data_IF_511720887946
#
_entry.id   IF_511720887946
#
_cell.length_a   1.000
_cell.length_b   1.000
_cell.length_c   1.000
_cell.angle_alpha   90.00
_cell.angle_beta   90.00
_cell.angle_gamma   90.00
#
_symmetry.space_group_name_H-M   'P 1'
#
loop_
_entity.id
_entity.type
_entity.pdbx_description
1 polymer ?
#
# COMPACT_ATOMS: atom_id res chain seq x y z
N UNK A 1 -11.52 -7.16 -9.46
CA UNK A 1 -10.71 -7.34 -8.06
C UNK A 1 -9.96 -6.46 -7.90
N UNK A 2 -9.56 -5.93 -6.38
CA UNK A 2 -8.83 -4.74 -6.10
C UNK A 2 -7.53 -5.41 -5.89
N UNK A 3 -6.49 -4.92 -6.50
CA UNK A 3 -5.16 -5.13 -6.37
C UNK A 3 -4.65 -4.20 -5.08
N UNK A 4 -4.25 -5.18 -4.46
CA UNK A 4 -3.36 -3.91 -2.83
C UNK A 4 -1.73 -3.87 -2.91
N UNK A 5 -1.44 -2.12 -2.29
CA UNK A 5 -0.23 -1.91 -2.65
C UNK A 5 0.19 -2.10 -1.18
N UNK A 6 1.71 -2.76 -0.99
CA UNK A 6 2.67 -2.18 -0.52
C UNK A 6 3.81 -1.72 -0.94
N UNK A 7 3.82 -0.31 -0.49
CA UNK A 7 4.90 0.18 -1.14
C UNK A 7 6.55 0.42 -0.13
N UNK A 8 7.54 -0.38 -0.12
CA UNK A 8 8.73 -0.25 0.37
C UNK A 8 9.20 0.84 -0.63
N UNK A 9 10.20 1.44 0.32
CA UNK A 9 11.10 3.20 0.55
C UNK A 9 12.17 2.44 0.74
N UNK A 10 13.50 2.21 -0.10
CA UNK A 10 14.89 2.79 -0.02
C UNK A 10 15.21 3.69 0.25
N UNK A 11 16.20 4.26 1.00
CA UNK A 11 16.92 5.53 1.32
C UNK A 11 18.69 5.00 1.06
N UNK A 12 19.42 4.93 -0.05
CA UNK A 12 20.84 4.77 0.38
C UNK A 12 21.47 6.51 0.49
N UNK A 13 22.11 6.26 1.92
CA UNK A 13 23.26 7.43 1.97
C UNK A 13 24.51 6.86 1.50
N UNK A 14 25.22 7.57 0.82
CA UNK A 14 26.82 7.74 0.56
C UNK A 14 27.40 8.61 1.46
N UNK A 15 28.77 7.91 2.08
CA UNK A 15 29.32 8.72 2.74
C UNK A 15 30.73 8.66 2.21
N UNK A 16 30.95 9.82 1.81
CA UNK A 16 32.17 10.27 1.21
C UNK A 16 33.36 11.17 1.78
N UNK A 17 34.48 10.30 2.73
CA UNK A 17 35.22 11.47 3.40
C UNK A 17 35.80 12.76 2.79
N UNK A 18 35.70 13.75 2.99
CA UNK A 18 35.76 14.88 2.84
C UNK A 18 35.31 16.09 2.16
N UNK A 19 34.88 17.28 2.69
CA UNK A 19 35.05 18.84 2.45
C UNK A 19 33.63 18.81 1.32
N UNK A 20 32.53 19.44 1.51
CA UNK A 20 31.13 19.87 0.36
C UNK A 20 31.04 18.64 -0.37
N UNK A 21 30.85 17.25 -0.54
CA UNK A 21 29.68 16.29 -0.34
C UNK A 21 28.81 16.36 0.24
N UNK A 22 27.47 17.35 -0.67
CA UNK A 22 26.13 16.57 0.29
C UNK A 22 25.99 15.23 -0.27
N UNK A 23 25.57 14.40 0.62
CA UNK A 23 25.09 13.28 0.59
C UNK A 23 24.02 13.39 -0.50
N UNK A 24 24.13 12.00 -1.45
CA UNK A 24 23.43 11.90 -2.28
C UNK A 24 22.41 11.00 -2.05
N UNK A 25 20.75 10.87 -1.72
CA UNK A 25 20.11 10.01 -1.24
C UNK A 25 19.23 9.37 -2.28
N UNK A 26 19.54 8.14 -2.86
CA UNK A 26 18.53 7.49 -4.04
C UNK A 26 17.58 6.56 -3.23
N UNK A 27 16.68 6.23 -3.95
CA UNK A 27 15.36 5.44 -3.47
C UNK A 27 15.01 4.30 -4.65
N UNK A 28 14.96 3.18 -3.93
CA UNK A 28 14.44 1.92 -4.20
C UNK A 28 12.83 1.85 -4.17
N UNK A 29 11.66 1.95 -5.20
CA UNK A 29 10.76 1.95 -4.63
C UNK A 29 9.90 0.80 -5.37
N UNK A 30 9.08 -0.20 -4.46
CA UNK A 30 8.37 -1.39 -5.31
C UNK A 30 7.28 -1.05 -4.66
N UNK A 31 6.06 -1.80 -5.24
CA UNK A 31 4.82 -1.89 -4.79
C UNK A 31 4.28 -4.25 -4.95
N UNK A 32 4.13 -4.27 -3.74
CA UNK A 32 3.86 -5.32 -3.81
C UNK A 32 2.07 -5.71 -3.45
N UNK A 33 1.81 -7.10 -4.07
CA UNK A 33 0.03 -7.33 -4.61
C UNK A 33 -0.69 -7.79 -3.66
N UNK A 34 -1.49 -8.17 -2.47
CA UNK A 34 -2.40 -9.38 -2.03
C UNK A 34 -3.38 -9.69 -2.40
N UNK A 35 -4.23 -10.71 -2.24
CA UNK A 35 -4.93 -11.28 -2.50
C UNK A 35 -5.98 -10.38 -1.46
N UNK A 36 -7.28 -10.36 -2.11
CA UNK A 36 -8.15 -9.85 -0.92
C UNK A 36 -8.72 -10.99 0.23
N UNK A 37 -8.45 -9.54 1.08
CA UNK A 37 -9.10 -10.61 2.65
C UNK A 37 -7.68 -11.22 3.25
N UNK A 38 -6.59 -11.49 2.63
CA UNK A 38 -5.32 -12.30 2.99
C UNK A 38 -4.46 -11.07 3.38
N UNK A 39 -3.53 -11.34 4.31
CA UNK A 39 -2.26 -10.44 5.02
C UNK A 39 -1.13 -11.31 4.51
N UNK A 40 -1.05 -13.13 3.38
CA UNK A 40 0.08 -13.82 3.64
C UNK A 40 0.93 -13.09 1.93
N UNK A 41 1.76 -12.69 1.83
CA UNK A 41 2.65 -12.68 0.79
C UNK A 41 2.96 -13.87 -0.30
N UNK A 42 2.02 -13.86 -1.32
CA UNK A 42 2.01 -15.03 -2.48
C UNK A 42 3.22 -14.62 -3.61
N UNK A 43 4.16 -15.40 -3.95
CA UNK A 43 5.17 -15.05 -4.66
C UNK A 43 4.95 -14.79 -6.25
N UNK A 44 3.30 -16.03 -6.49
CA UNK A 44 3.19 -16.44 -7.39
C UNK A 44 2.08 -15.85 -7.17
N UNK A 45 1.30 -14.64 -6.95
CA UNK A 45 0.28 -13.83 -6.59
C UNK A 45 0.67 -12.39 -8.00
N UNK A 46 0.71 -11.87 -9.03
CA UNK A 46 0.83 -10.94 -9.74
C UNK A 46 2.22 -11.23 -10.30
N UNK A 47 2.89 -9.99 -9.96
CA UNK A 47 4.51 -9.69 -10.33
C UNK A 47 4.81 -9.24 -9.29
N UNK A 48 4.77 -10.45 -7.81
CA UNK A 48 5.48 -10.07 -6.55
C UNK A 48 6.76 -10.69 -6.64
N UNK A 49 6.65 -11.98 -7.24
CA UNK A 49 8.23 -12.80 -7.50
C UNK A 49 9.42 -12.06 -8.02
N UNK A 50 8.91 -11.20 -9.47
CA UNK A 50 9.95 -10.40 -10.02
C UNK A 50 10.53 -9.15 -9.68
N UNK A 51 9.08 -8.54 -8.29
CA UNK A 51 9.25 -7.01 -8.11
C UNK A 51 10.29 -7.44 -6.69
N UNK A 52 10.32 -7.95 -6.11
CA UNK A 52 10.83 -8.87 -4.55
C UNK A 52 12.57 -9.39 -5.27
N UNK A 53 12.45 -10.44 -6.43
CA UNK A 53 13.92 -9.76 -6.85
C UNK A 53 14.80 -9.12 -7.26
N UNK A 54 13.65 -8.16 -7.58
CA UNK A 54 14.66 -6.82 -8.20
C UNK A 54 14.81 -5.93 -6.84
N UNK A 55 13.58 -6.01 -5.82
CA UNK A 55 14.09 -5.51 -4.46
C UNK A 55 15.47 -5.97 -4.39
N UNK A 56 15.54 -7.43 -3.74
CA UNK A 56 16.88 -7.85 -3.16
C UNK A 56 17.95 -7.56 -4.01
N UNK A 57 17.98 -7.61 -5.11
CA UNK A 57 19.08 -7.30 -5.79
C UNK A 57 19.25 -5.64 -5.95
N UNK A 58 18.51 -4.64 -5.72
CA UNK A 58 19.08 -3.41 -5.20
C UNK A 58 19.72 -3.44 -3.72
N UNK A 59 18.79 -3.95 -3.01
CA UNK A 59 19.18 -3.76 -1.48
C UNK A 59 21.00 -4.38 -1.20
N UNK A 60 21.29 -5.74 -2.09
CA UNK A 60 22.61 -5.88 -2.13
C UNK A 60 23.42 -5.37 -3.33
N UNK A 61 23.15 -4.50 -3.89
CA UNK A 61 23.70 -4.02 -4.58
C UNK A 61 24.49 -2.68 -3.92
N UNK A 62 23.35 -2.20 -2.77
CA UNK A 62 23.65 -1.05 -1.92
C UNK A 62 24.52 -1.87 -1.07
N UNK A 63 24.59 -2.82 -0.21
CA UNK A 63 25.57 -3.56 0.58
C UNK A 63 27.09 -3.98 -0.08
N UNK A 64 26.73 -4.11 -1.08
CA UNK A 64 28.05 -4.62 -2.01
C UNK A 64 28.61 -3.71 -2.37
N UNK A 65 28.62 -2.14 -2.43
CA UNK A 65 29.22 -0.81 -2.74
C UNK A 65 29.86 -0.49 -1.10
N UNK A 66 30.92 -0.55 -1.45
CA UNK A 66 31.90 0.50 -0.07
C UNK A 66 31.47 1.60 -0.02
N UNK A 67 30.70 2.53 -0.82
CA UNK A 67 30.39 4.13 -0.90
C UNK A 67 28.99 4.49 -0.32
N UNK A 68 28.58 3.36 0.16
CA UNK A 68 26.87 3.75 0.14
C UNK A 68 26.32 2.56 1.54
N UNK A 69 25.54 2.93 2.10
CA UNK A 69 24.83 2.54 3.35
C UNK A 69 23.52 2.85 3.27
N UNK A 70 23.11 1.13 3.53
CA UNK A 70 21.43 0.80 3.69
C UNK A 70 20.88 1.59 5.02
N UNK A 71 20.45 2.88 4.96
CA UNK A 71 19.42 3.37 6.45
C UNK A 71 18.49 2.99 6.63
N UNK A 72 17.52 2.79 6.00
CA UNK A 72 16.40 2.85 5.83
C UNK A 72 15.58 1.78 5.07
N UNK A 73 14.90 0.84 5.58
CA UNK A 73 13.50 0.47 4.94
C UNK A 73 11.82 0.67 5.24
N UNK A 74 11.27 1.82 4.97
CA UNK A 74 9.79 1.74 4.89
C UNK A 74 8.85 1.36 3.88
N UNK A 75 8.07 0.81 5.25
CA UNK A 75 6.94 -0.40 4.31
C UNK A 75 5.83 0.13 4.70
N UNK A 76 4.82 0.70 3.74
CA UNK A 76 3.63 1.53 4.10
C UNK A 76 2.75 0.21 3.71
N UNK A 77 2.11 0.04 4.28
CA UNK A 77 0.94 -1.12 3.79
C UNK A 77 -0.65 -0.55 4.27
N UNK A 78 -1.71 -1.21 3.22
CA UNK A 78 -2.37 -0.46 3.16
C UNK A 78 -3.79 -1.79 2.99
N UNK A 79 -5.48 -1.38 3.01
CA UNK A 79 -6.41 -2.56 2.79
C UNK A 79 -7.23 -1.84 2.17
N UNK A 80 -7.88 -2.34 0.95
CA UNK A 80 -8.92 -1.71 0.47
C UNK A 80 -9.66 -1.21 1.17
N UNK A 81 -10.91 -0.32 0.67
CA UNK A 81 -12.11 0.14 1.58
C UNK A 81 -13.00 -1.27 2.05
N UNK A 82 -13.29 -1.72 1.00
CA UNK A 82 -14.22 -2.77 1.13
C UNK A 82 -14.23 -3.61 2.09
N UNK A 83 -15.51 -3.59 2.68
CA UNK A 83 -16.20 -4.78 4.00
C UNK A 83 -15.71 -3.81 5.11
N UNK A 84 -15.43 -4.17 6.56
CA UNK A 84 -15.14 -3.72 7.58
C UNK A 84 -14.23 -3.04 8.04
N UNK A 85 -14.17 -1.51 8.15
CA UNK A 85 -13.07 -0.59 8.37
C UNK A 85 -12.07 -1.21 9.61
N UNK A 86 -12.69 -1.80 10.60
CA UNK A 86 -11.65 -1.81 11.58
C UNK A 86 -11.25 -3.88 11.17
N UNK A 87 -11.40 -4.37 10.36
CA UNK A 87 -11.06 -5.22 9.80
C UNK A 87 -10.05 -5.02 8.75
N UNK A 88 -10.16 -3.99 8.04
CA UNK A 88 -9.50 -3.81 6.95
C UNK A 88 -7.96 -3.05 7.21
N UNK A 89 -8.31 -2.05 8.74
CA UNK A 89 -7.29 -1.54 9.68
C UNK A 89 -6.03 -2.78 10.13
N UNK A 90 -6.79 -4.27 10.66
CA UNK A 90 -5.76 -4.85 10.90
C UNK A 90 -5.35 -5.14 10.44
N UNK A 91 -6.10 -6.00 8.93
CA UNK A 91 -5.26 -6.38 7.63
C UNK A 91 -4.30 -6.06 7.36
N UNK A 92 -4.21 -4.77 6.75
CA UNK A 92 -3.11 -3.59 6.49
C UNK A 92 -1.89 -3.51 7.18
N UNK A 93 -2.27 -3.43 8.84
CA UNK A 93 -1.03 -3.65 9.66
C UNK A 93 0.04 -5.37 9.47
N UNK A 94 -0.89 -6.25 9.93
CA UNK A 94 -0.85 -7.69 9.63
C UNK A 94 0.22 -7.96 7.85
N UNK A 95 -0.06 -7.18 7.11
CA UNK A 95 0.57 -7.04 5.75
C UNK A 95 2.08 -6.33 5.41
N UNK A 96 1.66 -5.29 6.62
CA UNK A 96 2.72 -4.71 6.82
C UNK A 96 4.36 -5.29 7.58
N UNK A 97 3.81 -5.60 8.92
CA UNK A 97 4.42 -6.77 9.78
C UNK A 97 4.86 -7.78 9.19
N UNK A 98 4.52 -8.50 8.21
CA UNK A 98 4.90 -9.49 7.78
C UNK A 98 5.53 -9.67 6.69
N UNK A 99 5.90 -8.17 5.63
CA UNK A 99 6.54 -8.12 4.90
C UNK A 99 8.00 -8.35 5.32
N UNK A 100 7.47 -7.10 6.49
CA UNK A 100 8.62 -6.62 7.51
C UNK A 100 9.74 -8.37 7.59
N UNK A 101 8.87 -9.21 8.31
CA UNK A 101 9.59 -10.23 8.50
C UNK A 101 10.17 -11.14 7.41
N UNK A 102 9.42 -11.13 6.32
CA UNK A 102 10.07 -11.70 5.07
C UNK A 102 11.21 -11.08 4.90
N UNK A 103 11.36 -9.81 4.72
CA UNK A 103 12.05 -9.36 4.01
C UNK A 103 13.57 -9.01 5.19
N UNK A 104 13.48 -8.91 6.36
CA UNK A 104 14.31 -9.44 7.80
C UNK A 104 15.24 -10.83 7.54
N UNK A 105 14.08 -11.73 7.65
CA UNK A 105 14.35 -13.48 7.50
C UNK A 105 15.17 -13.28 6.01
N UNK A 106 14.68 -12.94 4.84
CA UNK A 106 15.58 -12.62 3.36
C UNK A 106 16.77 -12.60 3.42
N UNK A 107 17.05 -11.20 3.40
CA UNK A 107 18.08 -9.72 3.55
C UNK A 107 18.82 -10.32 4.92
N UNK A 108 18.71 -10.80 5.51
CA UNK A 108 19.50 -11.17 7.37
C UNK A 108 19.75 -9.46 7.46
N UNK A 109 18.83 -8.86 7.72
CA UNK A 109 18.68 -7.51 8.19
C UNK A 109 18.29 -7.31 9.37
N UNK A 110 18.72 -6.48 10.50
CA UNK A 110 18.40 -5.74 11.85
C UNK A 110 17.12 -5.47 11.55
N UNK A 111 16.51 -5.89 12.81
CA UNK A 111 15.04 -4.70 13.10
C UNK A 111 15.05 -3.35 12.66
N UNK A 112 16.19 -3.10 13.58
CA UNK A 112 16.54 -1.69 13.61
C UNK A 112 16.32 -0.55 11.99
N UNK A 113 16.46 -1.53 11.12
CA UNK A 113 16.59 -0.97 9.71
C UNK A 113 15.30 -0.34 8.84
N UNK A 114 14.05 -0.94 9.28
CA UNK A 114 12.48 -1.34 9.61
C UNK A 114 11.67 -0.17 10.43
N UNK A 115 11.28 0.84 9.51
CA UNK A 115 9.77 1.50 9.56
C UNK A 115 8.58 0.70 9.26
N UNK A 116 8.13 0.47 9.75
CA UNK A 116 6.46 -0.56 9.30
C UNK A 116 5.37 0.47 9.88
N UNK A 117 4.72 1.68 8.58
CA UNK A 117 3.67 1.93 8.69
C UNK A 117 2.09 1.82 8.41
N UNK A 118 0.89 1.73 8.40
CA UNK A 118 0.08 1.56 8.17
C UNK A 118 -1.02 2.47 7.66
N UNK A 119 -1.58 2.66 6.42
CA UNK A 119 -2.41 3.64 6.58
C UNK A 119 -4.06 3.22 6.51
N UNK A 120 -4.46 1.97 6.68
CA UNK A 120 -5.27 1.59 7.21
C UNK A 120 -6.02 1.06 6.06
N UNK A 121 -6.72 1.95 5.20
CA UNK A 121 -7.80 1.61 3.65
C UNK A 121 -6.97 2.48 2.99
N UNK A 122 -6.77 1.96 1.75
CA UNK A 122 -6.49 2.52 0.44
C UNK A 122 -7.50 3.15 -0.12
N UNK A 123 -8.21 4.58 0.67
CA UNK A 123 -9.47 5.55 -0.54
C UNK A 123 -8.30 5.98 -1.90
N UNK A 124 -6.82 6.22 -1.75
CA UNK A 124 -6.30 6.66 -2.89
C UNK A 124 -6.25 6.13 -3.95
N UNK A 125 -5.62 4.95 -3.38
CA UNK A 125 -5.23 3.53 -4.29
C UNK A 125 -6.75 3.31 -5.31
N UNK A 126 -7.55 3.60 -4.34
CA UNK A 126 -8.80 3.40 -5.19
C UNK A 126 -9.63 4.16 -6.05
N UNK A 127 -9.16 5.71 -5.84
CA UNK A 127 -9.49 7.04 -6.46
C UNK A 127 -8.60 6.63 -8.09
N UNK A 128 -7.22 6.37 -7.78
CA UNK A 128 -6.54 5.72 -9.34
C UNK A 128 -6.50 5.07 -9.81
N UNK A 129 -7.46 4.08 -9.32
CA UNK A 129 -7.59 2.87 -10.41
C UNK A 129 -9.11 3.03 -11.17
N UNK A 130 -9.88 3.81 -10.17
CA UNK A 130 -11.09 4.23 -11.07
C UNK A 130 -11.02 5.23 -12.01
N UNK A 131 -9.74 6.61 -11.78
CA UNK A 131 -9.64 7.30 -12.53
C UNK A 131 -9.01 6.67 -14.08
N UNK A 132 -8.55 5.37 -14.03
CA UNK A 132 -7.47 4.85 -14.72
C UNK A 132 -8.15 3.49 -15.62
N UNK A 133 -9.69 3.58 -15.08
CA UNK A 133 -10.62 2.59 -15.73
C UNK A 133 -11.66 3.56 -16.39
N UNK A 134 -11.85 5.42 -16.18
CA UNK A 134 -12.10 5.93 -17.11
C UNK A 134 -13.55 5.37 -17.56
N UNK A 135 -14.40 5.03 -17.04
CA UNK A 135 -15.90 4.01 -17.02
C UNK A 135 -16.61 5.52 -16.83
N UNK A 136 -17.97 5.34 -17.48
CA UNK A 136 -18.76 6.08 -17.67
C UNK A 136 -19.44 7.11 -15.95
N UNK A 137 -19.55 6.27 -14.86
CA UNK A 137 -19.48 6.21 -13.33
C UNK A 137 -18.09 6.67 -12.77
N UNK A 138 -17.09 6.69 -13.35
CA UNK A 138 -15.80 7.51 -12.90
C UNK A 138 -16.14 8.44 -12.15
N UNK A 139 -16.39 9.25 -12.82
CA UNK A 139 -16.67 11.09 -12.40
C UNK A 139 -17.19 11.06 -11.38
N UNK A 140 -18.61 10.54 -10.87
CA UNK A 140 -19.06 10.53 -9.80
C UNK A 140 -18.51 9.57 -9.06
N UNK A 141 -17.69 8.70 -9.45
CA UNK A 141 -17.53 7.64 -7.96
C UNK A 141 -16.03 8.54 -7.58
N UNK A 142 -15.35 8.96 -8.54
CA UNK A 142 -14.47 10.17 -7.82
C UNK A 142 -14.81 11.31 -6.94
N UNK A 143 -15.48 11.78 -7.68
CA UNK A 143 -16.27 12.99 -6.94
C UNK A 143 -16.58 12.40 -5.24
N UNK A 144 -17.03 11.66 -5.13
CA UNK A 144 -17.39 10.98 -4.03
C UNK A 144 -17.00 10.65 -2.90
N UNK A 145 -15.65 10.02 -3.68
CA UNK A 145 -14.47 9.47 -3.28
C UNK A 145 -14.04 10.60 -2.03
N UNK A 146 -13.55 11.50 -3.30
CA UNK A 146 -12.66 13.15 -2.82
C UNK A 146 -13.56 14.31 -1.92
N UNK A 147 -15.17 14.29 -2.01
CA UNK A 147 -15.65 14.90 -1.42
C UNK A 147 -16.82 14.66 0.05
N UNK A 148 -16.32 13.26 -0.31
CA UNK A 148 -17.24 12.62 0.92
C UNK A 148 -16.35 12.14 2.84
N UNK A 149 -16.95 12.73 3.61
CA UNK A 149 -16.00 12.49 4.39
C UNK A 149 -16.09 10.82 4.97
N UNK A 150 -14.71 9.98 5.22
CA UNK A 150 -14.81 8.80 5.42
C UNK A 150 -15.86 8.36 6.30
N UNK A 151 -16.59 9.17 7.41
CA UNK A 151 -17.82 8.49 8.28
C UNK A 151 -18.39 9.81 8.75
N UNK A 152 -19.41 9.89 8.54
CA UNK A 152 -20.52 11.01 8.61
C UNK A 152 -21.10 10.57 10.43
N UNK A 153 -20.68 11.25 11.45
CA UNK A 153 -21.38 11.08 12.40
C UNK A 153 -21.98 12.04 13.00
N UNK A 154 -23.36 11.28 13.57
CA UNK A 154 -24.80 12.24 13.92
C UNK A 154 -25.25 11.56 15.08
N UNK A 155 -24.88 12.49 16.58
CA UNK A 155 -25.31 11.74 17.86
C UNK A 155 -24.62 10.69 18.05
N UNK A 156 -23.15 10.44 18.11
CA UNK A 156 -22.32 9.65 18.25
C UNK A 156 -22.68 8.11 17.30
N UNK A 157 -23.68 8.20 16.31
CA UNK A 157 -23.43 7.48 15.17
C UNK A 157 -23.38 7.44 14.16
N UNK A 158 -22.73 6.97 13.36
CA UNK A 158 -22.12 6.68 12.37
C UNK A 158 -23.73 6.27 11.49
N UNK A 159 -23.68 7.37 10.72
CA UNK A 159 -25.34 7.66 10.07
C UNK A 159 -25.05 7.52 8.15
N UNK A 160 -23.46 7.89 7.54
CA UNK A 160 -23.09 7.96 6.50
C UNK A 160 -21.60 8.07 6.08
N UNK A 161 -21.25 8.23 4.78
CA UNK A 161 -19.72 8.45 4.74
C UNK A 161 -19.38 7.27 3.23
N UNK A 162 -18.20 7.39 2.87
CA UNK A 162 -17.79 6.81 2.13
C UNK A 162 -17.41 5.74 2.56
N UNK A 163 -17.09 5.29 3.36
CA UNK A 163 -16.21 3.80 4.34
C UNK A 163 -17.90 3.36 4.96
N UNK A 164 -19.25 3.74 5.04
CA UNK A 164 -20.54 3.04 5.13
C UNK A 164 -20.79 2.32 3.36
N UNK A 165 -20.65 3.07 2.87
CA UNK A 165 -20.84 2.54 1.12
C UNK A 165 -20.17 1.31 1.22
N UNK A 166 -18.67 1.35 1.55
CA UNK A 166 -18.00 0.38 0.99
C UNK A 166 -18.31 -0.93 1.95
N UNK A 167 -18.67 -0.55 3.18
CA UNK A 167 -18.97 -1.45 4.39
C UNK A 167 -20.24 -2.49 4.00
N UNK A 168 -21.35 -1.99 3.63
CA UNK A 168 -22.69 -2.30 3.12
C UNK A 168 -22.35 -3.22 1.68
N UNK A 169 -21.40 -2.96 1.09
CA UNK A 169 -21.54 -3.97 -0.10
C UNK A 169 -20.60 -5.68 0.47
N UNK A 170 -21.25 -6.55 -0.40
CA UNK A 170 -20.74 -7.91 -0.70
C UNK A 170 -19.43 -7.83 -1.35
N UNK A 171 -18.39 -8.41 -0.30
CA UNK A 171 -16.87 -8.86 -0.49
C UNK A 171 -16.03 -9.01 -1.53
N UNK A 172 -16.90 -8.84 -2.88
CA UNK A 172 -16.33 -9.64 -3.94
C UNK A 172 -16.69 -8.52 -5.26
N UNK A 173 -17.04 -7.64 -5.13
CA UNK A 173 -17.60 -6.16 -6.07
C UNK A 173 -17.58 -5.14 -5.77
N UNK A 174 -16.50 -3.81 -6.15
CA UNK A 174 -17.26 -2.39 -6.17
C UNK A 174 -17.60 -2.63 -7.03
N UNK A 175 -18.94 -2.09 -6.58
CA UNK A 175 -20.28 -1.94 -7.88
C UNK A 175 -20.26 -3.13 -8.08
N UNK A 176 -21.32 -3.49 -8.06
CA UNK A 176 -22.23 -4.76 -9.19
C UNK A 176 -22.72 -3.21 -10.42
N UNK A 177 -22.59 -4.43 -11.71
CA UNK A 177 -23.06 -3.43 -12.79
C UNK A 177 -24.45 -3.28 -12.88
N UNK A 178 -25.65 -3.31 -11.90
CA UNK A 178 -26.65 -2.45 -11.37
C UNK A 178 -26.53 -1.24 -10.72
N UNK A 179 -25.32 -1.24 -9.65
CA UNK A 179 -25.11 -0.20 -9.16
C UNK A 179 -24.57 0.88 -10.28
N UNK A 180 -24.39 0.59 -10.84
CA UNK A 180 -23.19 1.36 -11.54
C UNK A 180 -24.08 1.98 -12.73
N UNK A 181 -25.53 1.63 -13.11
CA UNK A 181 -25.90 1.77 -14.04
C UNK A 181 -27.30 3.02 -12.76
N UNK A 182 -27.25 2.80 -11.27
CA UNK A 182 -27.88 3.71 -10.71
C UNK A 182 -26.67 5.04 -10.27
N UNK A 183 -25.65 5.62 -10.71
CA UNK A 183 -24.57 6.06 -10.81
C UNK A 183 -24.62 7.17 -12.08
N UNK A 184 -25.13 6.86 -13.02
CA UNK A 184 -25.55 7.46 -14.32
C UNK A 184 -26.26 8.43 -13.97
#
# INVERSE_FOLDING_TARGET
MMKKIVMVMLLPTTLVANAYAGTVSDSLRTTLYYRSGYSLLELSYMDNAAKLETLKQGIRSIGDNPNTVLQHIKILSAASPEGNSKLNKRLARRRGERLRDYLKEMLNLPDSVFTVSSAGEDWEGLALKIQKENAPWSRKALYIIRNTPEWIVRNGKVVDGAASIAEARPRHRWWSSAERKQME
#
